data_IF_586749678379
#
_entry.id   IF_586749678379
#
_cell.length_a   1.000
_cell.length_b   1.000
_cell.length_c   1.000
_cell.angle_alpha   90.00
_cell.angle_beta   90.00
_cell.angle_gamma   90.00
#
_symmetry.space_group_name_H-M   'P 1'
#
loop_
_entity.id
_entity.type
_entity.pdbx_description
1 polymer ?
#
# COMPACT_ATOMS: atom_id res chain seq x y z
N UNK A 1 -4.09 7.65 0.57
CA UNK A 1 -3.46 7.48 -1.01
C UNK A 1 -5.00 7.94 -1.69
N UNK A 2 -4.75 8.87 -2.83
CA UNK A 2 -5.54 8.97 -3.83
C UNK A 2 -5.90 8.21 -4.71
N UNK A 3 -5.20 6.82 -4.94
CA UNK A 3 -5.52 5.59 -5.20
C UNK A 3 -7.07 4.94 -4.66
N UNK A 4 -7.08 4.91 -3.77
CA UNK A 4 -8.04 4.44 -2.66
C UNK A 4 -9.13 5.85 -2.54
N UNK A 5 -8.61 6.90 -1.95
CA UNK A 5 -9.44 8.14 -2.11
C UNK A 5 -10.79 8.50 -2.66
N UNK A 6 -9.88 8.56 -3.97
CA UNK A 6 -11.27 9.04 -5.00
C UNK A 6 -11.83 8.27 -5.65
N UNK A 7 -11.35 7.08 -5.78
CA UNK A 7 -12.43 5.97 -5.99
C UNK A 7 -13.28 5.78 -4.69
N UNK A 8 -13.19 5.75 -3.56
CA UNK A 8 -14.14 5.70 -2.68
C UNK A 8 -15.23 7.26 -2.94
N UNK A 9 -14.44 8.43 -3.23
CA UNK A 9 -15.51 9.69 -3.20
C UNK A 9 -16.13 9.38 -4.13
N UNK A 10 -15.88 9.02 -5.43
CA UNK A 10 -16.61 8.52 -6.33
C UNK A 10 -17.74 7.60 -6.03
N UNK A 11 -17.88 6.54 -5.19
CA UNK A 11 -18.42 5.72 -4.99
C UNK A 11 -19.54 6.15 -3.64
N UNK A 12 -19.09 6.60 -3.21
CA UNK A 12 -20.03 7.77 -2.47
C UNK A 12 -21.16 8.63 -3.11
N UNK A 13 -20.53 9.10 -3.94
CA UNK A 13 -21.36 10.10 -4.60
C UNK A 13 -22.65 9.36 -5.97
N UNK A 14 -22.04 7.96 -6.46
CA UNK A 14 -22.63 7.42 -7.45
C UNK A 14 -23.66 6.89 -6.83
N UNK A 15 -23.15 5.96 -5.94
CA UNK A 15 -23.91 4.65 -5.07
C UNK A 15 -24.58 4.76 -3.94
N UNK A 16 -23.99 5.99 -3.12
CA UNK A 16 -23.79 6.91 -2.02
C UNK A 16 -24.07 5.72 -0.51
N UNK A 17 -22.65 5.47 -1.00
CA UNK A 17 -22.23 4.69 0.25
C UNK A 17 -21.66 5.73 1.30
N UNK A 18 -21.45 5.03 2.61
CA UNK A 18 -21.14 5.72 3.52
C UNK A 18 -19.44 5.69 4.17
N UNK A 19 -18.95 6.77 3.97
CA UNK A 19 -17.47 6.32 4.47
C UNK A 19 -16.96 7.43 5.68
N UNK A 20 -16.80 6.88 6.49
CA UNK A 20 -15.91 7.26 7.69
C UNK A 20 -14.50 7.12 7.55
N UNK A 21 -13.82 8.26 8.10
CA UNK A 21 -12.03 8.14 7.92
C UNK A 21 -11.68 8.58 9.89
N UNK A 22 -10.56 7.40 9.74
CA UNK A 22 -9.87 7.45 11.44
C UNK A 22 -8.88 7.93 11.27
N UNK A 23 -9.16 8.67 12.20
CA UNK A 23 -7.59 9.98 12.26
C UNK A 23 -6.65 9.37 12.87
N UNK A 24 -5.37 9.92 12.47
CA UNK A 24 -4.07 9.28 12.98
C UNK A 24 -3.80 10.08 13.82
N UNK A 25 -2.00 9.96 14.47
CA UNK A 25 -1.40 10.40 15.34
C UNK A 25 -0.85 11.87 14.83
N UNK A 26 -0.02 12.84 15.12
CA UNK A 26 0.92 13.22 14.48
C UNK A 26 2.07 12.61 14.28
N UNK A 27 2.62 11.23 14.36
CA UNK A 27 3.42 10.48 13.68
C UNK A 27 2.84 9.81 12.48
N UNK A 28 1.49 10.02 12.15
CA UNK A 28 0.73 9.27 11.48
C UNK A 28 0.26 7.70 11.75
N UNK A 29 0.19 7.28 12.69
CA UNK A 29 0.16 6.12 13.17
C UNK A 29 -1.56 6.14 13.72
N UNK A 30 -2.26 5.20 12.97
CA UNK A 30 -3.42 5.07 13.50
C UNK A 30 -3.74 4.14 15.02
N UNK A 31 -4.66 4.43 15.92
CA UNK A 31 -4.49 3.61 17.39
C UNK A 31 -5.95 2.42 16.29
N UNK A 32 -5.51 1.30 16.40
CA UNK A 32 -6.59 0.22 15.91
C UNK A 32 -7.90 0.04 17.04
N UNK A 33 -7.52 0.53 17.74
CA UNK A 33 -9.12 1.01 19.08
C UNK A 33 -9.70 1.97 18.42
N UNK A 34 -9.50 2.75 17.67
CA UNK A 34 -10.13 3.71 17.15
C UNK A 34 -11.12 3.45 15.90
N UNK A 35 -10.32 2.47 15.23
CA UNK A 35 -11.47 1.96 14.11
C UNK A 35 -12.90 1.43 14.74
N UNK A 36 -12.94 1.13 15.94
CA UNK A 36 -14.07 0.15 16.67
C UNK A 36 -15.46 1.38 16.55
N UNK A 37 -15.13 2.33 16.77
CA UNK A 37 -16.06 3.75 17.10
C UNK A 37 -16.24 3.81 15.71
N UNK A 38 -16.26 3.66 14.76
CA UNK A 38 -16.61 3.52 13.54
C UNK A 38 -17.57 2.10 12.79
N UNK A 39 -17.04 1.24 13.25
CA UNK A 39 -18.10 0.30 13.03
C UNK A 39 -19.33 0.00 13.52
N UNK A 40 -20.00 0.02 12.19
CA UNK A 40 -21.57 -0.35 12.31
C UNK A 40 -21.95 -1.54 11.57
N UNK A 41 -23.22 -1.61 12.29
CA UNK A 41 -23.48 -3.27 11.53
C UNK A 41 -23.72 -3.47 9.40
N UNK A 42 -23.62 -2.06 9.13
CA UNK A 42 -23.30 -2.56 7.74
C UNK A 42 -22.43 -1.74 7.25
N UNK A 43 -21.14 -2.17 7.80
CA UNK A 43 -19.41 -1.47 7.64
C UNK A 43 -19.35 -3.27 6.83
N UNK A 44 -19.08 -2.94 5.45
CA UNK A 44 -18.57 -4.03 4.95
C UNK A 44 -17.04 -4.16 4.13
N UNK A 45 -16.60 -2.80 4.49
CA UNK A 45 -15.11 -2.76 4.01
C UNK A 45 -14.60 -2.11 4.85
N UNK A 46 -12.78 -2.68 5.55
CA UNK A 46 -11.92 -1.58 5.71
C UNK A 46 -10.97 -1.63 4.84
N UNK A 47 -9.99 0.03 4.84
CA UNK A 47 -9.43 -0.03 3.66
C UNK A 47 -8.37 0.35 4.12
N UNK A 48 -6.65 0.14 4.05
CA UNK A 48 -5.90 0.79 4.88
C UNK A 48 -4.73 0.60 4.14
N UNK A 49 -3.90 1.98 4.05
CA UNK A 49 -2.54 1.95 3.30
C UNK A 49 -1.47 1.26 4.68
N UNK A 50 -0.54 0.37 4.13
CA UNK A 50 0.20 -0.49 5.20
C UNK A 50 1.48 0.61 5.45
N UNK A 51 2.14 1.44 4.80
CA UNK A 51 3.16 2.38 4.85
C UNK A 51 2.97 3.78 4.27
N UNK A 52 2.55 4.78 4.84
CA UNK A 52 2.65 5.80 3.98
C UNK A 52 3.58 6.28 3.56
N UNK A 53 3.18 6.80 1.97
CA UNK A 53 3.95 7.41 0.98
C UNK A 53 4.78 8.51 1.27
N UNK A 54 4.21 8.91 2.58
CA UNK A 54 4.74 10.71 2.50
C UNK A 54 5.72 10.49 3.95
N UNK A 55 5.09 10.10 4.90
CA UNK A 55 5.76 10.04 6.18
C UNK A 55 6.71 8.80 6.71
N UNK A 56 6.86 7.57 5.59
CA UNK A 56 6.91 6.40 5.96
C UNK A 56 6.07 5.64 6.94
N UNK A 57 5.23 6.10 7.94
CA UNK A 57 4.83 5.52 8.98
C UNK A 57 4.51 3.95 8.41
N UNK A 58 4.56 3.17 9.28
CA UNK A 58 4.13 1.76 9.01
C UNK A 58 3.19 1.59 10.02
N UNK A 59 1.89 0.97 9.68
CA UNK A 59 0.50 0.39 10.41
C UNK A 59 0.31 -0.38 10.84
N UNK A 60 -0.61 -0.50 12.02
CA UNK A 60 -0.41 -1.54 12.82
C UNK A 60 -1.71 -2.83 12.11
N UNK A 61 -0.95 -3.43 10.67
CA UNK A 61 -2.22 -4.25 10.13
C UNK A 61 -2.36 -5.02 10.69
N UNK A 62 -1.61 -6.17 11.30
CA UNK A 62 -2.19 -7.01 12.22
C UNK A 62 -3.04 -7.04 13.18
N UNK A 63 -2.82 -5.80 13.88
CA UNK A 63 -4.38 -5.82 15.46
C UNK A 63 -5.53 -5.34 14.06
N UNK A 64 -5.54 -4.12 12.96
CA UNK A 64 -6.57 -4.10 12.46
C UNK A 64 -6.97 -5.13 11.92
N UNK A 65 -6.16 -5.88 11.11
CA UNK A 65 -6.84 -7.14 10.66
C UNK A 65 -7.75 -8.59 11.40
N UNK A 66 -7.35 -7.90 12.17
CA UNK A 66 -7.66 -8.86 13.99
C UNK A 66 -9.40 -8.08 14.09
N UNK A 67 -9.35 -7.12 14.46
CA UNK A 67 -10.43 -6.08 14.23
C UNK A 67 -11.32 -6.54 13.10
N UNK A 68 -11.30 -6.69 11.72
CA UNK A 68 -11.58 -6.72 10.93
C UNK A 68 -12.34 -8.11 10.54
N UNK A 69 -11.46 -9.34 11.38
CA UNK A 69 -12.04 -10.78 11.56
C UNK A 69 -12.95 -10.80 12.52
N UNK A 70 -12.87 -10.47 13.47
CA UNK A 70 -13.75 -10.38 14.47
C UNK A 70 -14.93 -10.05 13.82
N UNK A 71 -15.14 -9.03 13.59
CA UNK A 71 -16.59 -8.08 12.82
C UNK A 71 -16.90 -8.49 11.46
N UNK A 72 -16.28 -9.55 11.12
CA UNK A 72 -16.30 -10.17 9.51
C UNK A 72 -16.86 -9.35 8.31
N UNK A 73 -15.84 -8.48 8.61
CA UNK A 73 -15.81 -7.15 7.52
C UNK A 73 -14.35 -7.48 6.77
N UNK A 74 -14.77 -7.30 5.35
CA UNK A 74 -13.08 -7.86 4.05
C UNK A 74 -12.16 -6.50 4.78
N UNK A 75 -11.01 -6.61 4.72
CA UNK A 75 -9.82 -5.87 5.08
C UNK A 75 -9.34 -6.00 3.79
N UNK A 76 -8.88 -4.99 3.60
CA UNK A 76 -7.82 -4.54 1.74
C UNK A 76 -7.00 -3.60 2.44
N UNK A 77 -6.20 -4.25 1.85
CA UNK A 77 -4.55 -3.43 2.79
C UNK A 77 -3.92 -2.92 1.24
N UNK A 78 -3.63 -1.91 0.94
CA UNK A 78 -2.74 -1.46 0.49
C UNK A 78 -1.62 -1.31 0.39
N UNK A 79 -0.69 -2.36 -0.21
CA UNK A 79 1.08 -2.11 0.17
C UNK A 79 1.71 -1.87 -1.18
N UNK A 80 1.43 -1.27 -1.74
CA UNK A 80 2.13 -0.26 -2.35
C UNK A 80 3.41 -0.01 -2.27
N UNK A 81 3.91 0.51 -1.12
CA UNK A 81 5.20 1.54 -0.48
C UNK A 81 5.60 -0.23 0.39
N UNK A 82 5.12 -1.46 1.17
CA UNK A 82 5.45 -2.13 1.49
C UNK A 82 6.10 -3.67 1.09
N UNK A 83 4.91 -3.70 0.18
CA UNK A 83 5.09 -5.00 -0.95
C UNK A 83 7.35 -4.82 -1.60
N UNK A 84 7.94 -6.01 -1.09
CA UNK A 84 9.41 -5.58 -1.27
C UNK A 84 10.29 -5.20 -0.23
N UNK A 85 9.56 -4.62 0.45
CA UNK A 85 10.45 -3.58 1.34
C UNK A 85 10.69 -4.06 2.56
N UNK A 86 9.47 -5.08 3.27
CA UNK A 86 9.13 -5.72 4.43
C UNK A 86 8.29 -6.79 4.46
N UNK A 87 8.37 -7.78 5.28
CA UNK A 87 7.50 -9.24 5.28
C UNK A 87 5.66 -9.12 5.42
N UNK A 88 5.42 -9.50 4.51
CA UNK A 88 3.89 -9.08 4.60
C UNK A 88 3.35 -10.69 4.82
N UNK A 89 2.47 -11.02 5.30
CA UNK A 89 1.78 -12.21 5.72
C UNK A 89 0.19 -12.01 5.95
N UNK A 90 -0.72 -12.24 4.60
CA UNK A 90 -2.03 -12.33 4.28
C UNK A 90 -2.75 -13.08 5.44
N UNK A 91 -1.59 -14.34 5.63
CA UNK A 91 -2.94 -15.23 6.72
C UNK A 91 -2.90 -14.79 8.18
N UNK A 92 -1.86 -14.56 8.86
CA UNK A 92 -1.59 -13.94 10.10
C UNK A 92 -1.95 -12.88 9.87
N UNK A 93 -1.64 -11.89 9.23
CA UNK A 93 -2.10 -10.38 9.62
C UNK A 93 -3.76 -10.03 8.63
N UNK A 94 -4.62 -11.40 8.77
CA UNK A 94 -6.09 -10.95 8.59
C UNK A 94 -6.37 -10.33 7.40
N UNK A 95 -5.37 -10.01 5.97
CA UNK A 95 -5.66 -9.69 5.16
C UNK A 95 -6.58 -10.17 4.01
N UNK A 96 -7.50 -9.85 3.63
CA UNK A 96 -8.29 -10.68 2.71
C UNK A 96 -8.29 -9.95 1.06
N UNK A 97 -7.82 -8.34 1.32
CA UNK A 97 -7.13 -8.30 0.07
C UNK A 97 -6.01 -8.13 -0.39
N UNK A 98 -4.95 -7.89 -0.54
CA UNK A 98 -3.91 -7.35 -0.85
C UNK A 98 -3.65 -6.30 -2.40
N UNK A 99 -3.50 -4.98 -2.26
CA UNK A 99 -2.85 -4.34 -3.25
C UNK A 99 -1.57 -4.08 -3.74
N UNK A 100 -0.95 -4.28 -4.34
CA UNK A 100 0.58 -4.13 -4.76
C UNK A 100 0.88 -3.63 -6.02
N UNK A 101 1.81 -3.29 -5.72
CA UNK A 101 2.83 -2.12 -7.30
C UNK A 101 4.32 -2.92 -7.33
N UNK A 102 4.21 -3.12 -8.66
CA UNK A 102 5.87 -4.06 -8.96
C UNK A 102 7.01 -3.11 -9.07
N UNK A 103 6.72 -1.48 -9.25
CA UNK A 103 7.59 -0.65 -10.02
C UNK A 103 8.39 0.11 -8.65
N UNK A 104 8.18 -0.50 -7.61
CA UNK A 104 8.70 0.40 -6.16
C UNK A 104 9.57 -0.57 -5.63
N UNK A 105 9.12 -0.84 -4.44
CA UNK A 105 10.67 -2.31 -3.65
C UNK A 105 10.26 -3.53 -4.23
N UNK A 106 9.10 -3.74 -4.98
CA UNK A 106 9.54 -5.18 -5.29
C UNK A 106 10.14 -5.51 -6.69
N UNK A 107 11.08 -4.05 -7.51
CA UNK A 107 12.02 -3.92 -8.08
C UNK A 107 11.60 -3.81 -9.86
N UNK A 108 10.21 -4.60 -9.82
CA UNK A 108 9.45 -4.86 -11.14
C UNK A 108 9.26 -2.92 -12.25
N UNK A 109 9.19 -3.64 -13.38
CA UNK A 109 8.98 -2.41 -14.45
C UNK A 109 7.35 -2.00 -14.50
N UNK A 110 7.71 -0.97 -14.41
CA UNK A 110 6.61 0.18 -14.78
C UNK A 110 5.16 -0.78 -15.33
N UNK A 111 4.27 -0.08 -15.51
CA UNK A 111 3.05 -0.49 -15.48
C UNK A 111 2.61 -2.51 -14.63
N UNK A 112 2.96 -2.81 -14.41
CA UNK A 112 2.99 -3.74 -13.08
C UNK A 112 2.28 -4.03 -11.86
N UNK A 113 1.84 -4.86 -11.49
CA UNK A 113 1.10 -4.83 -10.22
C UNK A 113 -0.14 -5.61 -9.98
N UNK A 114 -0.99 -6.34 -9.07
CA UNK A 114 -1.52 -6.75 -8.93
C UNK A 114 -2.68 -6.71 -7.52
N UNK A 115 -3.43 -7.73 -7.24
CA UNK A 115 -4.59 -8.39 -6.00
C UNK A 115 -3.97 -9.53 -6.18
N UNK A 116 -3.85 -9.38 -4.71
CA UNK A 116 -3.81 -10.98 -3.66
C UNK A 116 -5.37 -10.98 -3.51
N UNK A 117 -6.17 -11.87 -4.06
CA UNK A 117 -7.48 -12.05 -3.51
C UNK A 117 -7.71 -13.29 -2.02
N UNK A 118 -7.64 -13.25 -0.75
CA UNK A 118 -7.72 -14.68 -0.07
C UNK A 118 -8.83 -14.34 0.77
N UNK A 119 -10.26 -14.40 -0.06
CA UNK A 119 -11.29 -14.62 0.36
C UNK A 119 -12.68 -14.55 -0.83
N UNK A 120 -13.77 -15.28 -0.65
CA UNK A 120 -14.94 -15.90 -1.46
C UNK A 120 -15.26 -14.91 -1.81
N UNK A 121 -15.50 -13.44 -1.41
CA UNK A 121 -16.32 -12.19 -1.88
C UNK A 121 -16.47 -12.20 -3.39
N UNK A 122 -17.28 -12.04 -3.77
CA UNK A 122 -17.62 -11.65 -5.75
C UNK A 122 -17.40 -10.56 -5.78
N UNK A 123 -15.62 -10.17 -6.72
CA UNK A 123 -15.46 -8.64 -6.68
C UNK A 123 -15.92 -8.84 -8.31
N UNK A 124 -16.43 -7.44 -8.37
CA UNK A 124 -17.35 -7.48 -9.93
C UNK A 124 -16.02 -7.14 -10.43
N UNK A 125 -16.06 -6.94 -12.43
CA UNK A 125 -14.65 -6.56 -13.01
C UNK A 125 -15.50 -4.82 -13.21
N UNK A 126 -14.24 -4.38 -12.83
CA UNK A 126 -14.21 -2.83 -13.65
C UNK A 126 -14.31 -2.90 -14.85
N UNK A 127 -13.55 -3.66 -15.74
CA UNK A 127 -13.85 -3.46 -17.15
C UNK A 127 -14.10 -4.89 -17.70
N UNK A 128 -14.70 -4.82 -18.50
CA UNK A 128 -14.67 -5.98 -19.66
C UNK A 128 -14.31 -5.79 -21.12
N UNK A 129 -14.21 -6.88 -21.74
CA UNK A 129 -13.63 -6.81 -22.94
C UNK A 129 -12.25 -8.41 -23.39
N UNK A 130 -12.09 -8.18 -24.29
CA UNK A 130 -11.35 -9.79 -24.92
C UNK A 130 -9.97 -10.16 -23.66
N UNK A 131 -10.38 -11.64 -23.26
CA UNK A 131 -9.21 -12.34 -22.86
C UNK A 131 -8.35 -13.57 -23.17
N UNK A 132 -8.37 -13.19 -24.73
CA UNK A 132 -8.07 -14.28 -25.39
C UNK A 132 -8.08 -15.84 -25.26
N UNK A 133 -9.23 -16.20 -24.16
CA UNK A 133 -9.78 -17.17 -24.50
C UNK A 133 -11.39 -17.27 -24.05
N UNK A 134 -12.07 -18.30 -24.44
CA UNK A 134 -13.59 -18.27 -24.45
C UNK A 134 -14.18 -17.26 -25.71
N UNK A 135 -14.14 -16.97 -26.52
CA UNK A 135 -14.50 -15.73 -27.89
C UNK A 135 -15.92 -15.99 -28.30
N UNK A 136 -16.80 -17.31 -27.85
CA UNK A 136 -17.99 -17.11 -28.40
C UNK A 136 -18.56 -17.24 -27.32
N UNK A 137 -18.04 -16.58 -26.13
CA UNK A 137 -18.74 -16.16 -24.90
C UNK A 137 -19.30 -14.85 -24.74
N UNK A 138 -20.36 -14.77 -24.70
CA UNK A 138 -21.15 -13.09 -24.45
C UNK A 138 -20.43 -12.14 -23.16
N UNK A 139 -20.20 -12.84 -22.25
CA UNK A 139 -20.08 -12.35 -21.16
C UNK A 139 -18.48 -12.27 -20.48
N UNK A 140 -17.93 -11.11 -20.04
CA UNK A 140 -16.97 -11.76 -19.07
C UNK A 140 -16.87 -12.80 -18.34
N UNK A 141 -15.60 -13.58 -18.40
CA UNK A 141 -15.84 -14.84 -17.54
C UNK A 141 -15.80 -14.43 -16.47
N UNK A 142 -15.97 -15.58 -15.80
CA UNK A 142 -16.36 -15.63 -14.08
C UNK A 142 -15.37 -16.51 -13.26
N UNK A 143 -13.75 -16.86 -14.31
CA UNK A 143 -12.81 -17.32 -13.24
C UNK A 143 -11.89 -16.72 -13.60
N UNK A 144 -10.99 -16.61 -12.45
CA UNK A 144 -9.70 -15.82 -12.35
C UNK A 144 -8.76 -16.50 -13.15
N UNK A 145 -7.58 -15.21 -13.73
CA UNK A 145 -7.69 -13.27 -13.85
C UNK A 145 -8.56 -13.33 -14.61
N UNK A 146 -9.02 -14.15 -15.40
CA UNK A 146 -9.70 -13.59 -16.66
C UNK A 146 -10.76 -12.98 -16.05
N UNK A 147 -11.56 -13.12 -15.24
CA UNK A 147 -12.97 -12.72 -14.49
C UNK A 147 -12.22 -10.80 -14.41
N UNK A 148 -11.33 -10.68 -13.48
CA UNK A 148 -10.68 -9.43 -13.42
C UNK A 148 -9.31 -8.67 -14.42
N UNK A 149 -9.28 -9.50 -15.41
CA UNK A 149 -7.99 -9.24 -16.56
C UNK A 149 -8.88 -9.05 -17.84
N UNK A 150 -8.45 -7.95 -18.51
CA UNK A 150 -8.63 -7.82 -19.86
C UNK A 150 -7.59 -7.32 -20.64
N UNK A 151 -7.45 -7.71 -22.24
CA UNK A 151 -6.73 -7.15 -23.32
C UNK A 151 -5.62 -8.09 -23.08
N UNK A 152 -4.63 -7.28 -23.84
CA UNK A 152 -3.22 -8.25 -23.77
C UNK A 152 -2.82 -7.70 -23.19
N UNK A 153 -2.17 -9.10 -22.12
CA UNK A 153 -1.23 -8.46 -20.83
C UNK A 153 -0.19 -8.41 -21.08
N UNK A 154 0.47 -7.60 -20.41
CA UNK A 154 1.75 -6.95 -20.04
C UNK A 154 3.28 -8.35 -19.82
N UNK A 155 2.92 -9.22 -20.81
CA UNK A 155 4.00 -10.30 -20.55
C UNK A 155 5.22 -10.04 -20.20
N UNK A 156 5.96 -8.90 -21.34
CA UNK A 156 7.38 -8.41 -20.20
C UNK A 156 7.63 -8.00 -19.30
N UNK A 157 7.08 -6.93 -18.81
CA UNK A 157 6.39 -6.65 -17.28
C UNK A 157 5.95 -7.19 -16.48
N UNK A 158 5.46 -8.51 -16.50
CA UNK A 158 4.83 -9.74 -15.75
C UNK A 158 6.26 -10.52 -15.93
N UNK A 159 6.82 -10.93 -16.66
CA UNK A 159 8.19 -11.15 -16.41
C UNK A 159 9.55 -10.84 -16.03
N UNK A 160 9.62 -9.74 -15.88
CA UNK A 160 10.07 -8.79 -15.36
C UNK A 160 9.70 -8.71 -13.63
N UNK A 161 8.54 -8.77 -12.96
CA UNK A 161 7.72 -8.86 -11.69
C UNK A 161 8.25 -10.12 -11.30
N UNK A 162 8.29 -11.08 -12.45
CA UNK A 162 9.08 -12.29 -11.86
C UNK A 162 10.45 -12.65 -11.35
N UNK A 163 10.88 -12.43 -12.69
CA UNK A 163 12.84 -11.83 -12.18
C UNK A 163 13.18 -11.38 -10.82
N UNK A 164 12.53 -9.97 -10.18
CA UNK A 164 12.53 -9.45 -9.51
C UNK A 164 12.13 -10.17 -7.96
N UNK A 165 11.04 -10.77 -8.07
CA UNK A 165 10.59 -11.47 -6.88
C UNK A 165 11.33 -12.94 -6.25
N UNK A 166 12.28 -13.45 -7.58
CA UNK A 166 13.32 -14.71 -7.77
C UNK A 166 14.38 -13.63 -6.86
N UNK A 167 15.13 -12.09 -7.36
CA UNK A 167 16.08 -11.53 -6.81
C UNK A 167 15.63 -10.85 -5.43
N UNK A 168 14.86 -10.95 -4.81
CA UNK A 168 14.29 -10.48 -3.65
C UNK A 168 14.28 -11.64 -2.76
N UNK A 169 13.81 -12.90 -3.06
CA UNK A 169 13.94 -14.40 -2.58
C UNK A 169 15.07 -14.89 -2.29
N UNK A 170 16.07 -14.20 -2.93
CA UNK A 170 17.64 -14.77 -3.20
C UNK A 170 18.26 -14.04 -2.12
N UNK A 171 17.71 -12.90 -2.28
CA UNK A 171 18.88 -11.93 -1.40
C UNK A 171 17.90 -11.90 0.29
N UNK A 172 16.41 -12.13 0.14
CA UNK A 172 15.74 -12.27 1.51
C UNK A 172 15.17 -10.82 1.95
N UNK A 173 13.82 -11.00 2.34
CA UNK A 173 13.17 -10.02 2.46
C UNK A 173 13.73 -9.21 3.62
N UNK A 174 13.66 -9.92 4.42
CA UNK A 174 14.75 -9.22 6.34
C UNK A 174 15.74 -8.96 5.93
N UNK A 175 16.43 -9.34 4.88
CA UNK A 175 18.20 -8.42 5.10
C UNK A 175 18.15 -7.52 4.58
N UNK A 176 16.91 -7.49 3.55
CA UNK A 176 16.63 -6.07 2.78
C UNK A 176 16.25 -5.26 3.80
N UNK A 177 14.50 -5.51 4.55
CA UNK A 177 14.37 -4.62 5.45
C UNK A 177 15.50 -4.02 6.36
N UNK A 178 16.20 -4.79 7.14
CA UNK A 178 17.25 -4.88 8.22
C UNK A 178 17.97 -3.39 7.54
N UNK A 179 18.60 -3.68 6.18
CA UNK A 179 19.64 -2.47 5.26
C UNK A 179 18.96 -1.28 5.27
N UNK A 180 17.25 -1.62 4.64
CA UNK A 180 16.59 -0.26 4.62
C UNK A 180 16.66 0.50 6.17
N UNK A 181 16.22 -0.16 7.15
CA UNK A 181 16.17 -0.05 8.55
C UNK A 181 17.07 0.92 9.21
N UNK A 182 18.53 -0.11 8.75
CA UNK A 182 20.25 0.97 8.87
C UNK A 182 20.22 1.90 8.56
N UNK A 183 19.91 2.07 6.83
CA UNK A 183 20.12 3.16 6.19
C UNK A 183 19.07 4.33 7.01
N UNK A 184 18.42 4.21 7.04
CA UNK A 184 16.57 5.24 7.70
C UNK A 184 17.66 5.39 9.00
N UNK A 185 17.79 4.94 10.19
CA UNK A 185 18.25 5.51 11.20
C UNK A 185 19.39 5.81 11.22
N UNK A 186 20.54 5.78 9.76
CA UNK A 186 21.65 6.74 10.17
C UNK A 186 21.23 7.92 9.16
N UNK A 187 20.24 7.97 8.10
CA UNK A 187 19.66 9.40 8.19
C UNK A 187 19.19 10.10 8.68
N UNK A 188 17.94 9.52 9.64
CA UNK A 188 17.50 10.23 10.94
C UNK A 188 18.66 10.84 11.60
N UNK A 189 19.76 10.30 12.06
CA UNK A 189 20.63 10.87 12.66
C UNK A 189 21.52 11.86 12.19
N UNK A 190 21.71 12.14 10.98
CA UNK A 190 22.12 12.81 10.33
C UNK A 190 21.33 13.83 10.00
N UNK A 191 20.01 13.98 9.99
CA UNK A 191 19.21 14.94 9.95
C UNK A 191 19.13 15.93 10.95
N UNK A 192 18.77 15.03 12.25
CA UNK A 192 18.75 15.48 13.11
C UNK A 192 20.39 16.60 13.66
N UNK A 193 21.13 16.40 12.93
CA UNK A 193 22.18 17.45 13.15
C UNK A 193 21.94 18.92 12.58
N UNK A 194 21.20 18.41 11.60
CA UNK A 194 21.26 19.89 10.86
C UNK A 194 20.14 21.01 11.64
N UNK A 195 20.78 22.31 11.80
CA UNK A 195 20.05 23.27 12.14
C UNK A 195 18.74 23.60 11.82
N UNK A 196 17.93 23.99 12.08
CA UNK A 196 16.26 24.61 12.02
C UNK A 196 15.63 23.63 11.01
N UNK A 197 16.05 21.82 11.24
CA UNK A 197 15.62 20.79 10.00
C UNK A 197 14.29 20.72 11.33
N UNK A 198 13.22 20.44 10.26
CA UNK A 198 11.61 19.90 10.98
C UNK A 198 11.62 18.49 9.97
N UNK A 199 11.19 17.41 10.78
CA UNK A 199 11.39 16.21 10.53
C UNK A 199 9.72 15.73 10.72
N UNK A 200 9.01 15.21 9.54
CA UNK A 200 7.87 14.95 9.92
C UNK A 200 7.81 13.10 10.12
N UNK A 201 6.81 12.72 10.81
CA UNK A 201 6.46 11.06 11.25
C UNK A 201 7.24 10.83 12.10
N UNK A 202 7.38 9.54 12.27
CA UNK A 202 8.00 8.70 13.21
C UNK A 202 9.30 9.39 13.04
N UNK A 203 10.34 9.39 14.13
CA UNK A 203 11.50 9.10 14.04
C UNK A 203 12.45 7.86 14.89
N UNK A 204 11.49 7.25 14.77
CA UNK A 204 11.68 5.60 15.59
C UNK A 204 11.67 4.62 13.96
N UNK A 205 13.02 4.47 13.58
CA UNK A 205 13.19 3.27 12.59
C UNK A 205 12.34 2.01 12.66
N UNK A 206 11.50 1.71 13.82
CA UNK A 206 10.72 0.49 13.99
C UNK A 206 9.47 1.00 13.40
N UNK A 207 9.67 2.03 13.01
CA UNK A 207 8.13 2.61 13.04
C UNK A 207 7.75 3.33 11.89
N UNK A 208 8.70 3.52 10.84
CA UNK A 208 9.05 3.95 9.39
C UNK A 208 9.80 3.09 8.77
N UNK A 209 9.68 2.97 7.63
CA UNK A 209 9.90 2.50 6.50
C UNK A 209 10.93 3.58 5.71
N UNK A 210 11.50 3.36 4.73
CA UNK A 210 12.66 3.93 4.58
C UNK A 210 12.41 5.50 3.72
N UNK A 211 11.04 6.15 3.70
CA UNK A 211 10.58 7.48 3.43
C UNK A 211 10.61 7.90 4.54
N UNK A 212 11.54 9.22 4.29
CA UNK A 212 11.50 10.67 5.31
C UNK A 212 11.32 12.11 4.91
N UNK A 213 10.56 12.25 5.45
CA UNK A 213 10.03 13.84 4.89
C UNK A 213 10.24 14.55 5.70
N UNK A 214 10.81 15.70 5.02
CA UNK A 214 11.76 17.30 6.49
C UNK A 214 11.32 18.62 5.51
N UNK A 215 11.29 19.21 6.33
CA UNK A 215 11.80 20.85 6.17
C UNK A 215 12.71 21.36 6.77
N UNK A 216 13.01 22.66 6.21
CA UNK A 216 14.00 23.67 6.76
C UNK A 216 13.17 24.73 7.38
N UNK A 217 12.76 25.28 8.56
CA UNK A 217 12.13 26.28 9.31
C UNK A 217 12.75 27.76 8.36
N UNK A 218 11.71 28.44 7.88
CA UNK A 218 11.77 29.49 6.81
C UNK A 218 12.50 29.35 5.76
N UNK A 219 12.05 28.19 4.96
CA UNK A 219 12.82 28.08 3.62
C UNK A 219 11.24 27.30 3.27
N UNK A 220 10.91 27.45 1.47
CA UNK A 220 9.89 26.87 1.30
C UNK A 220 10.75 25.45 0.40
N UNK A 221 9.58 24.40 0.54
CA UNK A 221 10.28 22.95 0.09
C UNK A 221 10.44 23.02 -1.27
N UNK A 222 10.29 23.67 -2.02
CA UNK A 222 10.63 23.97 -3.35
C UNK A 222 12.12 24.59 -3.38
N UNK A 223 12.69 25.52 -2.71
CA UNK A 223 13.82 25.96 -2.94
C UNK A 223 15.07 24.61 -2.45
N UNK A 224 14.31 24.08 -1.25
CA UNK A 224 15.20 23.32 -0.84
C UNK A 224 15.25 22.07 -2.01
N UNK A 225 14.32 21.40 -2.50
CA UNK A 225 14.36 20.41 -3.24
C UNK A 225 15.40 20.88 -4.42
N UNK A 226 15.07 22.35 -4.85
CA UNK A 226 15.95 22.72 -6.05
C UNK A 226 17.69 22.64 -5.74
N UNK A 227 17.92 23.01 -4.95
CA UNK A 227 19.23 23.33 -4.23
C UNK A 227 19.80 21.63 -4.02
N UNK A 228 18.47 20.71 -3.93
CA UNK A 228 19.62 19.39 -3.71
C UNK A 228 19.64 18.59 -4.91
N UNK A 229 18.64 18.95 -5.56
CA UNK A 229 18.77 18.45 -7.44
C UNK A 229 20.22 18.91 -8.03
N UNK A 230 21.07 19.48 -7.08
CA UNK A 230 21.64 20.68 -8.04
C UNK A 230 23.23 20.03 -7.91
N UNK A 231 23.10 19.19 -6.57
CA UNK A 231 24.57 18.25 -5.52
C UNK A 231 24.59 16.97 -5.91
#
# INVERSE_FOLDING_TARGET
>A
HNAVWRWLKTLEKDINIKIDTVECSKDGITNPEDIKKYIRKDTALIVFTQVSNVLGTIQPIKEIGKIARENKIVFLVDAAQSAGAMKIDIKEDNIDILAFTGHKSLLAPMGTGGLIINTDIDIKPLKAGGTGGDSAYEYQPDYYPNHLETGTSNVSGIAGLRAAIKFLNREGIDNIHNKEKELTKYALQRLETVKDIEIYGPKDCEKILSVISFNIKNKRPEDISTILDQK
#
